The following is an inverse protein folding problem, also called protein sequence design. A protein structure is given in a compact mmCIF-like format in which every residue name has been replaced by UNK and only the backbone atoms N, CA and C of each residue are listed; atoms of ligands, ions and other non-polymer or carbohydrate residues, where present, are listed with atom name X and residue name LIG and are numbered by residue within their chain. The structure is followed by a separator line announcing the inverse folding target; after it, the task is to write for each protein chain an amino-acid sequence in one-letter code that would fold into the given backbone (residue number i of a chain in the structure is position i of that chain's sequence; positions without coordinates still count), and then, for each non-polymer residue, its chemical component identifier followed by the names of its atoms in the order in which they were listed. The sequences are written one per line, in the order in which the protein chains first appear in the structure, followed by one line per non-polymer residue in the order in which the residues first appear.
data_IF_348424152274
#
_entry.id   IF_348424152274
#
_cell.length_a   1.000
_cell.length_b   1.000
_cell.length_c   1.000
_cell.angle_alpha   90.00
_cell.angle_beta   90.00
_cell.angle_gamma   90.00
#
_symmetry.space_group_name_H-M   'P 1'
#
loop_
_entity.id
_entity.type
_entity.pdbx_description
1 polymer ?
#
# COMPACT_ATOMS: atom_id res chain seq x y z
N UNK A 1 -11.87 -10.94 5.83
CA UNK A 1 -11.26 -12.13 6.23
C UNK A 1 -10.05 -11.54 7.00
N UNK A 2 -9.95 -11.83 8.16
CA UNK A 2 -9.02 -11.16 8.49
C UNK A 2 -7.89 -12.04 8.36
N UNK A 3 -6.84 -11.60 8.59
CA UNK A 3 -5.05 -11.35 8.58
C UNK A 3 -4.86 -13.11 9.65
N UNK A 4 -4.04 -13.66 9.21
CA UNK A 4 -3.33 -14.83 10.11
C UNK A 4 -2.37 -14.09 10.62
N UNK A 5 -2.46 -13.82 12.27
CA UNK A 5 -1.21 -12.25 13.00
C UNK A 5 0.04 -13.50 13.54
N UNK A 6 -0.30 -14.59 13.45
CA UNK A 6 0.74 -15.47 13.94
C UNK A 6 2.12 -15.53 13.04
N UNK A 7 1.53 -15.31 11.34
CA UNK A 7 2.74 -14.95 10.45
C UNK A 7 2.77 -13.44 10.07
N UNK A 8 4.03 -13.71 9.12
CA UNK A 8 4.10 -12.02 8.59
C UNK A 8 3.07 -11.66 7.96
N UNK A 9 2.54 -10.06 7.67
CA UNK A 9 1.28 -10.31 7.41
C UNK A 9 0.96 -8.81 7.05
N UNK A 10 0.17 -8.46 6.25
CA UNK A 10 0.14 -7.18 5.45
C UNK A 10 -1.12 -6.51 5.51
N UNK A 11 -1.58 -5.38 6.22
CA UNK A 11 -2.51 -4.57 5.97
C UNK A 11 -2.14 -3.48 4.93
N UNK A 12 -3.62 -3.10 4.44
CA UNK A 12 -3.49 -1.57 3.62
C UNK A 12 -4.60 -1.06 3.89
N UNK A 13 -4.28 0.21 4.30
CA UNK A 13 -5.58 1.51 4.73
C UNK A 13 -5.41 2.15 3.11
N UNK A 14 -6.47 1.92 2.66
CA UNK A 14 -7.14 3.13 1.30
C UNK A 14 -7.46 4.39 1.71
N UNK A 15 -7.26 5.41 1.55
CA UNK A 15 -7.63 6.43 1.16
C UNK A 15 -9.32 7.17 1.11
N UNK A 16 -9.16 5.90 -0.09
CA UNK A 16 -10.87 6.23 -0.67
C UNK A 16 -11.19 4.62 -1.76
N UNK A 17 -12.17 4.76 -2.35
CA UNK A 17 -12.70 3.54 -3.05
C UNK A 17 -11.81 3.06 -4.39
N UNK A 18 -11.18 4.38 -5.05
CA UNK A 18 -10.43 4.41 -5.88
C UNK A 18 -8.94 3.27 -5.58
N UNK A 19 -8.48 3.83 -4.34
CA UNK A 19 -7.31 3.10 -4.21
C UNK A 19 -7.74 1.62 -2.87
N UNK A 20 -9.18 1.90 -2.67
CA UNK A 20 -9.25 0.26 -2.25
C UNK A 20 -9.51 -0.57 -3.23
N UNK A 21 -10.33 0.01 -4.33
CA UNK A 21 -9.94 -0.67 -5.88
C UNK A 21 -8.60 -1.27 -6.59
N UNK A 22 -7.50 -0.40 -6.22
CA UNK A 22 -6.38 -0.59 -6.52
C UNK A 22 -5.52 -1.74 -5.90
N UNK A 23 -5.37 -1.45 -4.49
CA UNK A 23 -5.36 -2.61 -3.65
C UNK A 23 -6.05 -3.93 -3.79
N UNK A 24 -7.59 -4.29 -3.57
CA UNK A 24 -8.30 -5.24 -4.11
C UNK A 24 -7.67 -6.26 -5.41
N UNK A 25 -7.25 -5.39 -6.71
CA UNK A 25 -6.86 -5.43 -7.28
C UNK A 25 -5.62 -6.76 -7.54
N UNK A 26 -4.47 -5.47 -6.20
CA UNK A 26 -3.59 -6.18 -6.27
C UNK A 26 -3.67 -7.61 -5.14
N UNK A 27 -4.40 -7.39 -4.50
CA UNK A 27 -5.06 -8.63 -3.44
C UNK A 27 -5.46 -10.32 -4.33
N UNK A 28 -5.99 -9.84 -5.33
CA UNK A 28 -5.99 -10.82 -6.50
C UNK A 28 -5.28 -11.69 -7.08
N UNK A 29 -3.89 -11.15 -7.08
CA UNK A 29 -3.04 -11.78 -7.40
C UNK A 29 -1.60 -12.44 -6.52
N UNK A 30 -1.69 -12.39 -5.44
CA UNK A 30 -1.15 -12.51 -4.33
C UNK A 30 -1.42 -14.61 -4.78
N UNK A 31 -0.18 -15.18 -3.94
CA UNK A 31 -0.26 -16.52 -4.40
C UNK A 31 -1.43 -17.03 -3.00
N UNK A 32 -1.75 -18.11 -4.00
CA UNK A 32 -3.23 -18.45 -3.54
C UNK A 32 -2.82 -18.73 -1.39
N UNK A 33 -1.41 -19.59 -1.23
CA UNK A 33 -1.15 -20.06 0.27
C UNK A 33 -0.67 -18.46 1.11
N UNK A 34 -0.88 -17.30 0.41
CA UNK A 34 -0.79 -16.80 1.03
C UNK A 34 -1.36 -15.22 1.39
N UNK A 35 -2.77 -15.82 0.69
CA UNK A 35 -4.23 -15.05 0.51
C UNK A 35 -4.39 -14.31 1.67
N UNK A 36 -4.43 -15.03 3.10
CA UNK A 36 -4.81 -14.51 4.39
C UNK A 36 -3.53 -13.94 5.51
N UNK A 37 -2.32 -13.50 4.25
CA UNK A 37 -1.12 -12.67 4.93
C UNK A 37 -1.73 -11.38 4.11
N UNK A 38 -2.55 -10.64 3.41
CA UNK A 38 -3.10 -9.62 3.05
C UNK A 38 -4.25 -9.11 3.21
N UNK A 39 -4.79 -8.10 3.61
CA UNK A 39 -6.30 -7.46 4.29
C UNK A 39 -6.32 -6.16 3.58
N UNK A 40 -7.12 -5.81 2.73
CA UNK A 40 -7.80 -4.34 2.81
C UNK A 40 -8.66 -4.07 3.48
N UNK A 41 -8.21 -3.28 4.29
CA UNK A 41 -9.10 -2.22 5.40
C UNK A 41 -9.88 -1.68 5.01
N UNK A 42 -11.05 -1.09 5.47
CA UNK A 42 -12.24 -0.04 4.74
C UNK A 42 -11.41 1.05 4.42
N UNK A 43 -11.81 2.08 3.73
CA UNK A 43 -11.86 3.56 3.45
C UNK A 43 -11.83 4.17 4.40
N UNK A 44 -10.36 5.29 4.46
CA UNK A 44 -10.75 5.74 5.60
C UNK A 44 -11.21 7.42 5.56
N UNK A 45 -11.12 8.10 4.26
CA UNK A 45 -12.23 8.74 3.97
C UNK A 45 -11.41 10.25 3.56
N UNK A 46 -9.74 9.79 3.14
CA UNK A 46 -9.33 11.33 3.43
C UNK A 46 -7.92 11.26 3.28
N UNK A 47 -6.97 11.48 3.06
CA UNK A 47 -5.08 11.72 3.62
C UNK A 47 -4.95 11.93 5.00
N UNK A 48 -5.54 12.34 5.10
CA UNK A 48 -5.55 13.68 6.67
C UNK A 48 -6.17 12.15 7.40
N UNK A 49 -7.26 11.44 7.30
CA UNK A 49 -8.00 10.80 7.83
C UNK A 49 -7.24 9.15 7.82
N UNK A 50 -6.64 9.05 6.88
CA UNK A 50 -5.29 8.01 7.05
C UNK A 50 -4.42 7.88 8.11
N UNK A 51 -3.47 9.27 7.56
CA UNK A 51 -2.99 9.44 8.87
C UNK A 51 -3.35 9.77 10.37
N UNK A 52 -4.62 9.86 10.42
CA UNK A 52 -5.56 9.99 12.05
C UNK A 52 -5.50 8.80 12.28
N UNK A 53 -6.20 7.68 11.27
CA UNK A 53 -6.60 6.47 12.02
C UNK A 53 -4.97 5.66 11.94
N UNK A 54 -4.11 6.03 11.48
CA UNK A 54 -2.94 5.20 11.61
C UNK A 54 -1.90 5.54 13.13
N UNK A 55 -2.18 6.63 13.24
CA UNK A 55 -1.72 7.38 14.54
C UNK A 55 -2.17 6.77 15.78
N UNK A 56 -3.76 7.28 15.91
CA UNK A 56 -4.94 6.22 16.58
C UNK A 56 -4.64 4.85 17.06
N UNK A 57 -4.78 4.31 15.81
CA UNK A 57 -5.05 2.76 15.88
C UNK A 57 -3.66 2.02 15.82
N UNK A 58 -3.23 2.03 14.81
CA UNK A 58 -2.23 1.14 14.06
C UNK A 58 -0.99 1.45 14.40
N UNK A 59 -0.56 2.45 15.15
CA UNK A 59 0.87 2.35 15.65
C UNK A 59 1.10 1.83 17.19
N UNK A 60 -0.29 1.26 17.91
CA UNK A 60 0.23 1.41 18.87
C UNK A 60 -0.44 -0.82 18.58
N UNK A 61 -0.88 -1.16 17.62
CA UNK A 61 -1.50 -2.41 17.12
C UNK A 61 -0.17 -2.98 16.67
N UNK A 62 0.69 -2.22 15.79
CA UNK A 62 1.80 -2.66 15.59
C UNK A 62 2.97 -2.85 16.31
N UNK A 63 3.28 -1.98 17.20
CA UNK A 63 4.08 -2.13 18.75
C UNK A 63 3.62 -3.49 19.26
N UNK A 64 2.17 -4.20 19.06
CA UNK A 64 2.39 -5.22 19.87
C UNK A 64 2.42 -6.41 18.94
N UNK A 65 2.09 -6.10 17.39
CA UNK A 65 2.39 -7.13 16.43
C UNK A 65 3.52 -7.47 15.62
N UNK A 66 4.67 -8.02 16.00
CA UNK A 66 5.64 -7.44 15.24
C UNK A 66 5.87 -7.42 13.86
N UNK A 67 4.89 -9.35 13.81
CA UNK A 67 4.46 -9.68 11.96
C UNK A 67 4.00 -8.87 11.17
N UNK A 68 3.24 -7.75 11.84
CA UNK A 68 2.24 -6.74 10.76
C UNK A 68 3.37 -5.72 10.14
N UNK A 69 3.00 -5.91 8.70
CA UNK A 69 3.37 -4.51 8.17
C UNK A 69 2.16 -4.12 7.58
N UNK A 70 1.95 -2.43 7.42
CA UNK A 70 1.34 -1.69 6.99
C UNK A 70 1.90 -0.76 5.56
N UNK A 71 0.63 -0.38 4.71
CA UNK A 71 0.91 0.16 3.68
C UNK A 71 -0.27 0.84 3.76
N UNK A 72 -0.06 2.59 3.54
CA UNK A 72 -0.91 3.60 3.85
C UNK A 72 -0.88 4.17 1.96
N UNK A 73 -2.02 3.90 1.50
CA UNK A 73 -2.66 4.06 0.27
C UNK A 73 -2.78 5.37 0.26
N UNK A 74 -2.35 6.35 -0.34
CA UNK A 74 -2.52 7.80 -0.33
C UNK A 74 -2.59 8.67 -1.76
N UNK A 75 -3.93 9.97 -2.29
CA UNK A 75 -3.44 10.03 -3.23
C UNK A 75 -2.60 11.34 -3.27
N UNK A 76 -1.24 11.37 -3.91
CA UNK A 76 -0.65 12.77 -3.17
C UNK A 76 -1.03 14.15 -3.64
N UNK A 77 -1.46 14.29 -4.53
CA UNK A 77 -2.50 15.49 -5.58
C UNK A 77 -1.48 16.73 -5.79
N UNK A 78 -0.37 16.05 -6.25
CA UNK A 78 0.99 16.49 -7.10
C UNK A 78 1.61 17.77 -5.63
N UNK A 79 1.91 17.14 -4.47
CA UNK A 79 1.89 17.95 -3.46
C UNK A 79 3.27 16.76 -2.73
N UNK A 80 4.57 17.07 -3.31
CA UNK A 80 5.46 16.21 -2.58
C UNK A 80 6.01 16.13 -0.53
N UNK A 81 4.80 17.60 -0.36
CA UNK A 81 5.13 17.53 1.00
C UNK A 81 4.34 16.74 1.74
N UNK A 82 2.92 16.07 0.90
CA UNK A 82 2.15 14.91 2.10
C UNK A 82 3.06 13.95 2.01
N UNK A 83 3.45 13.04 1.79
CA UNK A 83 4.97 11.83 1.57
C UNK A 83 5.20 12.41 2.56
N UNK A 84 6.33 13.64 2.69
CA UNK A 84 7.14 13.97 4.20
C UNK A 84 6.48 13.88 5.27
N UNK A 85 5.36 14.70 4.91
CA UNK A 85 4.13 14.73 6.06
C UNK A 85 3.80 13.69 7.18
N UNK A 86 3.56 12.52 6.25
CA UNK A 86 3.41 11.20 6.84
C UNK A 86 4.33 10.27 7.20
N UNK A 87 5.37 10.70 6.80
CA UNK A 87 6.62 9.60 7.21
C UNK A 87 7.36 10.43 8.49
N UNK A 88 7.47 11.67 8.55
CA UNK A 88 7.29 12.48 10.33
C UNK A 88 6.61 11.58 11.16
N UNK A 89 5.51 11.25 11.15
CA UNK A 89 4.53 10.96 11.99
C UNK A 89 4.89 9.27 12.31
N UNK A 90 5.60 8.39 11.46
CA UNK A 90 5.91 7.26 11.46
C UNK A 90 6.56 6.92 12.93
N UNK A 91 6.90 6.39 14.19
CA UNK A 91 7.57 5.80 14.80
C UNK A 91 8.72 5.23 14.38
N UNK A 92 10.15 5.54 14.72
CA UNK A 92 11.31 4.66 14.03
C UNK A 92 11.19 3.02 14.28
N UNK A 93 10.36 2.52 15.76
CA UNK A 93 10.40 1.17 16.02
C UNK A 93 9.41 0.26 14.99
N UNK A 94 8.62 1.10 14.11
CA UNK A 94 8.04 0.53 13.62
C UNK A 94 8.50 0.73 11.44
N UNK A 95 9.25 1.45 11.42
CA UNK A 95 9.19 2.41 10.24
C UNK A 95 9.42 1.89 9.06
N UNK A 96 10.42 0.42 9.58
CA UNK A 96 10.88 -0.46 8.09
C UNK A 96 9.58 -1.48 7.82
N UNK A 97 8.35 -0.70 8.67
CA UNK A 97 6.97 -1.84 8.56
C UNK A 97 6.09 -1.11 8.17
N UNK A 98 6.11 0.12 7.72
CA UNK A 98 5.00 1.06 7.21
C UNK A 98 5.55 1.85 5.86
N UNK A 99 4.75 1.66 4.87
CA UNK A 99 5.20 2.17 3.88
C UNK A 99 4.07 3.33 3.30
N UNK A 100 4.36 4.18 2.52
CA UNK A 100 3.77 5.35 1.80
C UNK A 100 3.61 5.11 0.41
N UNK A 101 2.42 4.71 -0.13
CA UNK A 101 2.34 4.52 -1.94
C UNK A 101 1.18 5.52 -2.32
N UNK A 102 0.95 5.65 -3.59
CA UNK A 102 -0.22 6.17 -4.45
C UNK A 102 0.00 6.68 -5.54
N UNK A 103 -1.05 7.07 -6.12
CA UNK A 103 -1.17 7.88 -7.34
C UNK A 103 -0.38 9.71 -6.95
N UNK A 104 0.16 10.03 -7.50
CA UNK A 104 1.24 11.14 -7.86
C UNK A 104 -0.08 12.24 -7.88
N UNK A 105 -1.12 11.90 -8.82
CA UNK A 105 -1.70 13.14 -9.34
C UNK A 105 -3.53 12.35 -8.37
N UNK A 106 -4.36 12.15 -9.44
CA UNK A 106 -5.59 11.92 -9.08
C UNK A 106 -5.77 10.61 -9.56
N UNK A 107 -6.32 9.18 -9.61
CA UNK A 107 -6.40 7.96 -10.03
C UNK A 107 -7.17 7.97 -11.19
N UNK A 108 -8.32 8.90 -11.24
CA UNK A 108 -8.92 9.23 -12.78
C UNK A 108 -7.98 9.08 -13.72
N UNK A 109 -6.58 9.45 -13.90
CA UNK A 109 -6.07 10.00 -14.59
C UNK A 109 -5.47 8.68 -14.98
N UNK A 110 -4.82 8.25 -13.96
CA UNK A 110 -4.13 6.48 -14.39
C UNK A 110 -5.33 5.53 -15.13
N UNK A 111 -6.25 5.59 -14.64
CA UNK A 111 -7.52 5.00 -14.78
C UNK A 111 -8.05 5.33 -16.83
N UNK A 112 -7.75 5.96 -16.64
CA UNK A 112 -8.13 6.77 -18.54
C UNK A 112 -6.84 5.82 -19.34
N UNK A 113 -5.56 6.09 -18.67
CA UNK A 113 -4.51 5.82 -19.27
C UNK A 113 -4.12 3.87 -18.95
N UNK A 114 -4.45 3.63 -18.33
CA UNK A 114 -4.20 1.98 -18.32
C UNK A 114 -5.58 1.06 -17.88
N UNK A 115 -6.62 1.54 -18.14
CA UNK A 115 -8.05 0.62 -17.21
C UNK A 115 -8.61 0.68 -16.08
N UNK A 116 -9.24 -0.46 -16.03
CA UNK A 116 -10.24 -0.22 -14.42
C UNK A 116 -8.83 -0.34 -13.42
N UNK A 117 -9.00 0.67 -12.05
CA UNK A 117 -8.38 0.18 -10.93
C UNK A 117 -7.98 -1.59 -10.65
N UNK A 118 -8.92 -2.48 -10.59
CA UNK A 118 -8.38 -3.57 -9.81
C UNK A 118 -7.59 -4.00 -11.21
N UNK A 119 -7.65 -3.86 -12.33
CA UNK A 119 -6.54 -4.11 -13.41
C UNK A 119 -5.69 -3.76 -13.48
N UNK A 120 -5.26 -2.27 -12.80
CA UNK A 120 -4.01 -1.82 -12.40
C UNK A 120 -3.42 -2.34 -11.25
N UNK A 121 -4.29 -2.51 -10.22
CA UNK A 121 -3.40 -3.15 -9.09
C UNK A 121 -3.29 -4.82 -9.24
N UNK A 122 -3.90 -5.60 -10.33
CA UNK A 122 -3.53 -6.81 -10.71
C UNK A 122 -1.88 -6.70 -11.26
N UNK A 123 -1.88 -5.43 -12.29
CA UNK A 123 -0.57 -5.55 -12.84
C UNK A 123 0.50 -4.85 -12.20
N UNK A 124 0.35 -4.59 -11.27
CA UNK A 124 1.18 -4.19 -10.12
C UNK A 124 1.53 -5.28 -9.53
N UNK A 125 0.73 -5.92 -9.05
CA UNK A 125 0.89 -7.16 -8.16
C UNK A 125 1.99 -8.02 -8.78
N UNK A 126 2.12 -8.15 -10.38
CA UNK A 126 2.86 -8.62 -11.01
C UNK A 126 4.43 -8.16 -11.31
N UNK A 127 4.10 -6.92 -11.22
CA UNK A 127 5.43 -6.52 -11.60
C UNK A 127 5.83 -7.01 -9.45
N UNK A 128 5.77 -6.78 -8.61
CA UNK A 128 6.00 -7.08 -7.56
C UNK A 128 6.38 -8.36 -7.60
N UNK A 129 5.92 -9.23 -8.30
CA UNK A 129 6.01 -10.56 -8.15
C UNK A 129 7.28 -11.17 -9.01
N UNK A 130 7.33 -10.84 -9.94
CA UNK A 130 8.36 -10.49 -11.16
C UNK A 130 9.95 -9.90 -10.83
N UNK A 131 9.81 -9.05 -10.03
CA UNK A 131 10.73 -7.96 -9.13
C UNK A 131 10.74 -7.36 -10.79
N UNK A 132 9.96 -6.71 -11.80
CA UNK A 132 10.05 -5.48 -12.80
C UNK A 132 9.52 -4.42 -12.45
N UNK A 133 9.27 -3.52 -13.05
CA UNK A 133 8.71 -2.03 -12.96
C UNK A 133 7.96 -1.65 -13.66
N UNK A 134 7.43 -2.66 -14.86
CA UNK A 134 7.03 -1.86 -15.90
C UNK A 134 5.34 -0.95 -15.74
N UNK A 135 4.48 -1.34 -14.82
CA UNK A 135 3.55 -0.75 -14.99
C UNK A 135 3.87 0.47 -13.51
N UNK A 136 4.89 -0.16 -12.59
CA UNK A 136 5.08 1.15 -11.26
C UNK A 136 6.03 2.20 -12.30
N UNK A 137 6.49 2.15 -13.69
CA UNK A 137 7.49 3.40 -13.95
C UNK A 137 6.58 4.28 -14.74
N UNK A 138 5.18 3.81 -14.72
CA UNK A 138 4.40 5.18 -15.27
C UNK A 138 4.27 6.51 -14.50
N UNK A 139 4.15 7.46 -15.25
CA UNK A 139 4.73 8.94 -14.57
C UNK A 139 3.85 8.82 -13.55
N UNK A 140 2.68 8.81 -13.30
CA UNK A 140 1.63 9.10 -11.89
C UNK A 140 2.11 7.57 -11.00
N UNK A 141 3.22 6.76 -10.99
CA UNK A 141 3.55 6.03 -9.99
C UNK A 141 5.05 5.60 -9.68
N UNK A 142 5.64 6.34 -10.71
CA UNK A 142 7.10 6.42 -10.74
C UNK A 142 7.90 7.17 -9.27
N UNK A 143 7.62 7.99 -8.71
CA UNK A 143 7.65 8.30 -7.50
C UNK A 143 7.90 7.85 -6.41
N UNK A 144 6.82 6.22 -6.50
CA UNK A 144 7.19 5.21 -5.20
C UNK A 144 8.03 4.42 -5.39
N UNK A 145 8.77 4.94 -6.19
CA UNK A 145 9.92 3.61 -6.57
C UNK A 145 11.05 3.49 -5.43
N UNK A 146 11.51 4.33 -4.32
CA UNK A 146 11.91 4.39 -2.66
C UNK A 146 11.12 3.11 -2.34
N UNK A 147 10.13 3.54 -2.02
CA UNK A 147 9.41 2.40 -1.14
C UNK A 147 8.71 1.69 -2.09
N UNK A 148 9.06 0.75 -3.32
CA UNK A 148 8.70 -0.26 -3.66
C UNK A 148 9.79 -0.82 -4.16
N UNK A 149 11.41 -0.73 -3.64
CA UNK A 149 12.29 -1.45 -3.45
C UNK A 149 12.39 -1.23 -1.95
N UNK A 150 11.46 -1.56 -0.80
CA UNK A 150 11.40 -1.61 0.27
C UNK A 150 10.17 -2.65 0.19
N UNK A 151 9.22 -2.37 -0.34
CA UNK A 151 8.27 -3.35 -0.82
C UNK A 151 8.70 -4.73 -1.06
N UNK A 152 9.55 -4.68 -1.92
CA UNK A 152 10.59 -6.14 -2.60
C UNK A 152 11.19 -6.57 -1.46
N UNK A 153 11.83 -6.10 -0.58
CA UNK A 153 12.28 -6.36 0.04
C UNK A 153 11.67 -7.01 1.55
N UNK A 154 10.65 -6.47 2.18
CA UNK A 154 9.63 -6.79 2.83
C UNK A 154 8.31 -7.45 2.85
N UNK A 155 7.58 -6.64 1.73
CA UNK A 155 6.49 -7.54 1.59
C UNK A 155 6.10 -8.36 0.49
N UNK A 156 6.98 -8.73 -0.62
CA UNK A 156 6.94 -9.41 -1.40
C UNK A 156 6.88 -10.98 -1.15
N UNK A 157 8.40 -11.25 0.27
CA UNK A 157 8.38 -12.59 0.69
C UNK A 157 7.19 -12.90 1.20
N UNK A 158 6.29 -12.10 1.94
CA UNK A 158 4.93 -12.69 2.64
C UNK A 158 3.85 -12.99 1.91
N UNK A 159 3.84 -12.41 0.43
CA UNK A 159 2.79 -12.57 -0.93
C UNK A 159 3.00 -13.49 -1.44
N UNK A 160 4.62 -13.54 -1.95
CA UNK A 160 4.53 -14.43 -3.07
C UNK A 160 5.78 -15.04 -3.27
#
# INVERSE_FOLDING_TARGET
MSVNRDRPHVLVLPEDDANRQLATGFHLEVDFASQRQMQVLPVAGGWMEVLNRFMTEHVDNMMRLPNRHLVLLVDFDNRPDRFDRIRTEVPPEISERVFILGVWSEPEALKQALGSYETIGSALAKDCREKIDKAWRHELLRHNRGELDRLNQHVRPILF
#
